data_IF_846664245525
#
_entry.id   IF_846664245525
#
_cell.length_a   1.000
_cell.length_b   1.000
_cell.length_c   1.000
_cell.angle_alpha   90.00
_cell.angle_beta   90.00
_cell.angle_gamma   90.00
#
_symmetry.space_group_name_H-M   'P 1'
#
loop_
_entity.id
_entity.type
_entity.pdbx_description
1 polymer ?
#
# COMPACT_ATOMS: atom_id res chain seq x y z
N UNK A 1 6.07 -25.66 0.17
CA UNK A 1 5.21 -24.72 0.02
C UNK A 1 4.88 -24.83 -1.49
N UNK A 2 5.48 -24.82 -2.44
CA UNK A 2 5.33 -24.31 -3.77
C UNK A 2 4.09 -25.96 -4.45
N UNK A 3 4.86 -27.04 -4.10
CA UNK A 3 4.15 -28.74 -4.20
C UNK A 3 2.89 -28.75 -3.52
N UNK A 4 2.33 -27.96 -2.04
CA UNK A 4 1.03 -27.80 -1.91
C UNK A 4 0.17 -26.92 -2.67
N UNK A 5 1.16 -26.01 -2.77
CA UNK A 5 -0.12 -24.45 -3.86
C UNK A 5 -0.51 -25.01 -5.15
N UNK A 6 0.42 -26.07 -5.74
CA UNK A 6 0.29 -26.63 -7.25
C UNK A 6 -0.89 -27.62 -6.77
N UNK A 7 -1.05 -28.63 -6.03
CA UNK A 7 -2.00 -29.63 -5.84
C UNK A 7 -3.39 -29.19 -5.58
N UNK A 8 -2.89 -27.96 -4.49
CA UNK A 8 -4.17 -26.80 -3.84
C UNK A 8 -4.85 -26.64 -5.61
N UNK A 9 -4.65 -26.06 -6.15
CA UNK A 9 -5.00 -25.39 -7.52
C UNK A 9 -5.42 -26.89 -8.62
N UNK A 10 -4.68 -28.08 -8.54
CA UNK A 10 -5.04 -28.70 -8.81
C UNK A 10 -6.38 -29.88 -9.08
N UNK A 11 -6.15 -29.76 -7.61
CA UNK A 11 -7.57 -30.20 -6.79
C UNK A 11 -9.05 -29.34 -7.40
N UNK A 12 -8.76 -28.26 -7.28
CA UNK A 12 -9.63 -27.38 -7.47
C UNK A 12 -9.63 -26.71 -8.57
N UNK A 13 -9.76 -27.04 -9.72
CA UNK A 13 -9.07 -26.30 -10.88
C UNK A 13 -10.64 -25.24 -11.25
N UNK A 14 -11.74 -25.50 -11.03
CA UNK A 14 -12.54 -24.56 -11.56
C UNK A 14 -13.15 -23.08 -10.80
N UNK A 15 -12.63 -23.38 -9.62
CA UNK A 15 -12.90 -22.01 -8.54
C UNK A 15 -11.62 -21.24 -9.18
N UNK A 16 -10.17 -21.93 -9.21
CA UNK A 16 -8.86 -20.61 -9.36
C UNK A 16 -9.45 -20.64 -11.06
N UNK A 17 -10.11 -21.18 -11.79
CA UNK A 17 -10.63 -20.63 -13.18
C UNK A 17 -11.34 -19.25 -13.21
N UNK A 18 -13.28 -19.88 -12.27
CA UNK A 18 -13.27 -18.48 -11.57
C UNK A 18 -12.91 -17.16 -10.86
N UNK A 19 -11.45 -17.69 -10.28
CA UNK A 19 -10.81 -16.60 -9.41
C UNK A 19 -10.23 -15.78 -10.48
N UNK A 20 -9.59 -16.65 -12.00
CA UNK A 20 -8.65 -16.17 -12.49
C UNK A 20 -9.78 -15.44 -13.51
N UNK A 21 -10.88 -15.51 -13.79
CA UNK A 21 -11.58 -14.76 -14.68
C UNK A 21 -12.17 -13.28 -13.80
N UNK A 22 -12.59 -13.70 -12.69
CA UNK A 22 -13.30 -12.62 -11.87
C UNK A 22 -11.38 -11.54 -11.45
N UNK A 23 -10.39 -11.24 -11.39
CA UNK A 23 -9.31 -10.88 -11.26
C UNK A 23 -9.10 -10.44 -12.69
N UNK A 24 -9.22 -11.26 -13.59
CA UNK A 24 -9.04 -10.76 -14.95
C UNK A 24 -10.10 -9.65 -15.31
N UNK A 25 -11.41 -9.98 -15.24
CA UNK A 25 -12.18 -8.91 -15.45
C UNK A 25 -11.81 -7.59 -14.40
N UNK A 26 -11.63 -7.34 -13.36
CA UNK A 26 -11.50 -6.81 -12.50
C UNK A 26 -10.27 -5.50 -13.02
N UNK A 27 -9.15 -6.52 -12.95
CA UNK A 27 -8.03 -5.18 -13.80
C UNK A 27 -8.79 -4.98 -15.20
N UNK A 28 -9.38 -5.31 -15.97
CA UNK A 28 -10.21 -5.12 -17.07
C UNK A 28 -10.76 -3.86 -17.37
N UNK A 29 -12.21 -3.38 -15.68
CA UNK A 29 -12.56 -2.91 -15.47
C UNK A 29 -11.77 -1.50 -14.77
N UNK A 30 -10.17 -1.72 -14.57
CA UNK A 30 -9.62 -0.60 -13.84
C UNK A 30 -8.63 0.12 -14.65
N UNK A 31 -8.14 -0.61 -15.82
CA UNK A 31 -7.26 -0.41 -16.91
C UNK A 31 -8.08 0.16 -18.29
N UNK A 32 -9.23 -0.57 -18.42
CA UNK A 32 -10.39 -0.08 -19.76
C UNK A 32 -10.39 1.60 -20.10
N UNK A 33 -9.82 1.95 -21.06
CA UNK A 33 -9.93 3.08 -21.90
C UNK A 33 -8.83 4.41 -20.79
N UNK A 34 -7.99 4.31 -20.14
CA UNK A 34 -6.96 4.82 -19.49
C UNK A 34 -6.94 6.03 -20.39
N UNK A 35 -6.60 5.62 -21.57
CA UNK A 35 -6.01 7.18 -22.48
C UNK A 35 -6.75 8.20 -22.05
N UNK A 36 -8.58 8.18 -22.18
CA UNK A 36 -9.56 9.29 -22.16
C UNK A 36 -9.87 9.31 -20.61
N UNK A 37 -9.64 8.04 -19.67
CA UNK A 37 -10.37 8.50 -18.54
C UNK A 37 -9.29 8.56 -17.59
N UNK A 38 -7.62 8.62 -17.43
CA UNK A 38 -7.12 8.52 -16.28
C UNK A 38 -7.22 10.36 -16.53
N UNK A 39 -7.78 10.70 -15.48
CA UNK A 39 -7.50 12.01 -14.93
C UNK A 39 -6.03 12.24 -14.25
N UNK A 40 -5.64 13.63 -14.94
CA UNK A 40 -4.39 14.06 -15.14
C UNK A 40 -4.58 15.24 -14.80
N UNK A 41 -4.28 16.18 -13.01
CA UNK A 41 -4.37 16.88 -12.62
C UNK A 41 -3.07 17.58 -11.97
N UNK A 42 -3.31 18.30 -11.01
CA UNK A 42 -1.76 19.02 -10.46
C UNK A 42 -1.31 18.36 -10.02
N UNK A 43 -1.81 17.29 -9.33
CA UNK A 43 -0.97 16.18 -8.44
C UNK A 43 -0.29 15.49 -9.44
N UNK A 44 -0.52 14.59 -10.18
CA UNK A 44 -0.30 13.69 -11.09
C UNK A 44 1.56 14.37 -12.09
N UNK A 45 0.92 15.81 -12.30
CA UNK A 45 2.05 16.53 -13.03
C UNK A 45 2.78 16.60 -12.17
N UNK A 46 2.88 17.18 -10.63
CA UNK A 46 4.04 17.23 -9.66
C UNK A 46 4.52 15.79 -9.36
N UNK A 47 4.02 14.79 -9.31
CA UNK A 47 4.79 13.56 -9.51
C UNK A 47 5.31 13.25 -10.32
N UNK A 48 4.47 13.40 -11.55
CA UNK A 48 5.79 12.95 -13.01
C UNK A 48 6.44 14.04 -12.93
N UNK A 49 6.37 15.20 -12.39
CA UNK A 49 7.82 16.24 -12.80
C UNK A 49 8.81 15.85 -11.89
N UNK A 50 8.38 15.43 -10.10
CA UNK A 50 9.62 14.60 -9.40
C UNK A 50 10.46 13.33 -10.07
N UNK A 51 9.69 12.79 -10.66
CA UNK A 51 10.09 11.55 -11.24
C UNK A 51 10.56 11.83 -12.42
N UNK A 52 10.61 12.84 -13.51
CA UNK A 52 11.32 13.12 -14.54
C UNK A 52 12.34 13.80 -13.71
N UNK A 53 12.53 14.84 -12.97
CA UNK A 53 14.16 15.05 -12.68
C UNK A 53 15.14 14.02 -12.01
N UNK A 54 14.22 12.80 -10.92
CA UNK A 54 14.86 11.84 -10.71
C UNK A 54 15.79 11.26 -11.70
N UNK A 55 14.99 10.82 -12.56
CA UNK A 55 15.40 10.39 -14.10
C UNK A 55 16.56 10.84 -14.76
N UNK A 56 16.29 12.12 -15.13
CA UNK A 56 17.40 13.05 -15.64
C UNK A 56 18.19 13.61 -14.97
N UNK A 57 17.98 14.36 -13.57
CA UNK A 57 19.44 14.68 -13.13
C UNK A 57 19.43 14.82 -11.67
N UNK A 58 19.43 13.44 -11.35
CA UNK A 58 19.75 12.48 -10.38
C UNK A 58 19.14 13.24 -9.03
N UNK A 59 18.23 13.97 -9.20
CA UNK A 59 17.38 14.38 -8.06
C UNK A 59 16.68 13.56 -7.31
N UNK A 60 17.17 13.22 -5.96
CA UNK A 60 16.61 12.37 -5.15
C UNK A 60 15.82 12.69 -4.51
N UNK A 61 14.35 12.49 -4.30
CA UNK A 61 13.15 13.43 -3.56
C UNK A 61 13.30 12.37 -2.09
N UNK A 62 13.51 13.75 -1.08
CA UNK A 62 13.42 13.50 0.26
C UNK A 62 11.86 13.55 0.55
N UNK A 63 11.48 14.05 0.27
CA UNK A 63 9.96 14.45 0.35
C UNK A 63 9.04 13.84 -0.87
N UNK A 64 7.94 13.36 -0.36
CA UNK A 64 6.73 13.19 -1.81
C UNK A 64 5.93 13.57 -1.52
N UNK A 65 4.30 13.08 -2.10
CA UNK A 65 3.18 13.99 -2.12
C UNK A 65 3.04 15.02 -1.38
N UNK A 66 2.37 16.36 -1.63
CA UNK A 66 1.97 17.23 -0.33
C UNK A 66 0.55 16.16 0.47
N UNK A 67 0.48 16.49 1.74
CA UNK A 67 -0.60 16.58 2.10
C UNK A 67 -1.66 17.68 2.33
N UNK A 68 -2.93 17.32 2.39
CA UNK A 68 -3.96 18.77 2.76
C UNK A 68 -3.02 20.15 3.63
N UNK A 69 -2.72 19.78 4.32
CA UNK A 69 -1.95 20.73 5.15
C UNK A 69 -0.40 21.43 4.55
N UNK A 70 -0.65 22.79 4.68
CA UNK A 70 0.39 23.12 3.90
C UNK A 70 1.74 22.84 4.74
N UNK A 71 3.12 22.71 4.19
CA UNK A 71 4.00 22.78 4.67
C UNK A 71 4.38 21.26 5.78
N UNK A 72 3.19 20.63 5.64
CA UNK A 72 3.84 19.22 5.67
C UNK A 72 3.78 18.29 4.68
N UNK A 73 5.03 17.23 4.52
CA UNK A 73 5.20 16.47 3.55
C UNK A 73 4.45 14.92 3.89
N UNK A 74 4.38 13.88 2.63
CA UNK A 74 4.81 12.49 2.78
C UNK A 74 5.60 12.19 2.62
N UNK A 75 6.65 11.02 2.53
CA UNK A 75 7.86 10.85 2.47
C UNK A 75 7.91 9.91 0.86
N UNK A 76 8.80 10.47 0.58
CA UNK A 76 9.18 9.95 -1.16
C UNK A 76 9.15 8.52 -1.52
N UNK A 77 8.31 7.43 -0.84
CA UNK A 77 8.11 5.90 -1.16
C UNK A 77 7.47 5.93 -2.63
N UNK A 78 6.42 6.75 -2.53
CA UNK A 78 5.31 6.72 -3.61
C UNK A 78 5.92 7.10 -4.53
N UNK A 79 7.16 7.73 -4.75
CA UNK A 79 7.65 8.36 -6.01
C UNK A 79 8.68 7.06 -6.78
N UNK A 80 9.44 6.51 -5.48
CA UNK A 80 10.10 5.64 -6.21
C UNK A 80 9.79 4.61 -6.34
N UNK A 81 8.30 4.02 -5.85
CA UNK A 81 7.00 2.78 -6.19
C UNK A 81 6.63 2.94 -7.35
N UNK A 82 6.23 4.02 -8.45
CA UNK A 82 5.84 4.26 -9.42
C UNK A 82 6.67 4.77 -10.93
N UNK A 83 8.31 4.92 -10.30
CA UNK A 83 9.48 5.76 -11.02
C UNK A 83 9.47 4.93 -12.11
N UNK A 84 9.81 3.64 -12.07
CA UNK A 84 10.17 2.28 -12.94
C UNK A 84 9.15 2.55 -14.16
N UNK A 85 7.76 2.86 -13.51
CA UNK A 85 7.06 2.67 -14.53
C UNK A 85 6.65 3.88 -15.65
N UNK A 86 6.95 5.15 -15.12
CA UNK A 86 7.60 6.07 -15.71
C UNK A 86 8.62 5.75 -16.77
N UNK A 87 9.56 5.56 -16.20
CA UNK A 87 11.12 4.91 -16.91
C UNK A 87 10.19 4.22 -18.21
N UNK A 88 9.83 3.01 -18.26
CA UNK A 88 9.35 2.14 -18.79
C UNK A 88 8.08 2.89 -20.04
N UNK A 89 7.41 3.38 -19.52
CA UNK A 89 6.47 4.45 -20.16
C UNK A 89 7.08 5.54 -21.01
N UNK A 90 8.05 6.05 -20.93
CA UNK A 90 9.27 6.86 -21.88
C UNK A 90 8.55 8.41 -20.90
N UNK A 91 7.76 8.54 -19.70
CA UNK A 91 7.06 9.89 -19.52
C UNK A 91 5.94 9.38 -19.27
N UNK A 92 4.97 8.33 -20.37
CA UNK A 92 3.58 8.42 -19.82
C UNK A 92 3.08 7.49 -18.61
N UNK A 93 2.14 8.85 -18.25
CA UNK A 93 1.27 8.27 -16.78
C UNK A 93 0.40 7.17 -17.04
N UNK A 94 0.07 6.57 -18.25
CA UNK A 94 -0.82 5.02 -18.43
C UNK A 94 0.46 3.85 -17.93
N UNK A 95 1.37 3.98 -17.88
CA UNK A 95 2.07 2.78 -17.41
C UNK A 95 2.59 2.83 -16.06
N UNK A 96 2.53 3.74 -15.01
CA UNK A 96 2.48 3.81 -13.36
C UNK A 96 0.65 3.41 -13.03
N UNK A 97 -0.46 4.20 -14.04
CA UNK A 97 -1.54 4.03 -13.71
C UNK A 97 -1.83 2.47 -13.66
N UNK A 98 -1.80 2.26 -14.97
CA UNK A 98 -1.71 0.52 -14.73
C UNK A 98 -1.06 -0.41 -13.53
N UNK A 99 0.02 -0.35 -13.65
CA UNK A 99 0.90 -0.73 -12.17
C UNK A 99 0.12 -0.80 -10.94
N UNK A 100 -0.31 0.73 -10.60
CA UNK A 100 -1.41 1.13 -9.64
C UNK A 100 -2.53 -0.05 -9.72
N UNK A 101 -3.02 0.25 -10.66
CA UNK A 101 -4.27 -0.75 -10.78
C UNK A 101 -3.94 -2.06 -10.64
N UNK A 102 -2.49 -2.75 -11.14
CA UNK A 102 -2.29 -4.24 -10.70
C UNK A 102 -2.28 -4.46 -9.18
N UNK A 103 -1.89 -3.56 -8.70
CA UNK A 103 -1.19 -3.40 -6.62
C UNK A 103 -2.80 -3.88 -6.25
N UNK A 104 -3.96 -3.11 -6.87
CA UNK A 104 -5.41 -3.14 -6.41
C UNK A 104 -6.45 -4.94 -6.55
N UNK A 105 -5.76 -5.33 -7.64
CA UNK A 105 -5.82 -6.60 -8.23
C UNK A 105 -5.60 -7.60 -7.67
N UNK A 106 -3.50 -7.78 -7.26
CA UNK A 106 -3.14 -7.90 -6.67
C UNK A 106 -3.99 -8.52 -4.99
N UNK A 107 -4.37 -7.10 -4.34
CA UNK A 107 -4.75 -7.00 -3.23
C UNK A 107 -6.77 -7.76 -3.01
N UNK A 108 -7.11 -7.86 -4.20
CA UNK A 108 -8.61 -8.61 -3.97
C UNK A 108 -7.78 -9.86 -4.32
N UNK A 109 -6.55 -10.13 -5.25
CA UNK A 109 -6.04 -11.84 -4.84
C UNK A 109 -6.17 -12.38 -3.60
N UNK A 110 -5.21 -11.08 -2.91
CA UNK A 110 -5.41 -11.20 -1.11
C UNK A 110 -6.89 -11.56 0.01
N UNK A 111 -7.03 -10.73 -0.90
CA UNK A 111 -8.85 -10.74 -0.37
C UNK A 111 -9.67 -12.47 -0.38
N UNK A 112 -9.72 -13.04 -1.76
CA UNK A 112 -9.57 -14.83 -1.57
C UNK A 112 -9.17 -15.18 -0.98
N UNK A 113 -7.59 -15.20 -1.00
CA UNK A 113 -6.31 -16.10 -0.08
C UNK A 113 -6.99 -15.84 1.83
N UNK A 114 -7.38 -14.46 1.98
CA UNK A 114 -7.67 -14.81 3.15
C UNK A 114 -9.17 -15.39 3.85
N UNK A 115 -10.18 -14.71 2.56
CA UNK A 115 -11.80 -15.46 2.96
C UNK A 115 -11.38 -17.01 3.18
N UNK A 116 -10.39 -17.75 2.34
CA UNK A 116 -10.38 -18.90 2.02
C UNK A 116 -9.81 -19.33 3.36
N UNK A 117 -8.85 -18.83 3.68
CA UNK A 117 -8.25 -19.16 4.69
C UNK A 117 -9.18 -18.66 6.44
N UNK A 118 -9.72 -17.82 6.68
CA UNK A 118 -10.96 -17.73 7.47
C UNK A 118 -11.81 -19.02 7.50
N UNK A 119 -12.68 -19.54 6.36
CA UNK A 119 -13.52 -20.43 6.26
C UNK A 119 -13.25 -20.94 5.19
N UNK A 120 -13.66 -20.78 3.77
CA UNK A 120 -13.44 -21.82 2.51
C UNK A 120 -13.72 -20.95 1.40
N UNK A 121 -12.99 -21.67 0.81
CA UNK A 121 -13.29 -20.80 -1.01
C UNK A 121 -14.39 -20.19 -1.47
N UNK A 122 -15.24 -20.91 -1.22
CA UNK A 122 -16.42 -19.96 -1.42
C UNK A 122 -16.63 -18.58 -0.69
N UNK A 123 -16.06 -18.46 0.12
CA UNK A 123 -16.02 -16.82 1.48
C UNK A 123 -15.11 -16.33 0.34
N UNK A 124 -13.95 -17.01 0.20
CA UNK A 124 -12.45 -16.43 -0.67
C UNK A 124 -13.42 -15.95 -1.98
N UNK A 125 -13.65 -16.60 -2.73
CA UNK A 125 -14.57 -16.25 -4.10
C UNK A 125 -15.72 -14.95 -3.83
N UNK A 126 -16.57 -15.07 -3.33
CA UNK A 126 -17.21 -14.24 -2.80
C UNK A 126 -16.71 -12.91 -2.50
N UNK A 127 -15.79 -13.06 -1.42
CA UNK A 127 -14.79 -11.77 -1.26
C UNK A 127 -14.30 -11.30 -2.11
N UNK A 128 -13.61 -12.02 -2.72
CA UNK A 128 -13.32 -11.19 -4.24
C UNK A 128 -13.74 -11.19 -5.25
N UNK A 129 -14.78 -11.50 -5.40
CA UNK A 129 -16.14 -10.64 -6.69
C UNK A 129 -16.06 -9.56 -5.85
N UNK A 130 -16.34 -9.66 -4.93
CA UNK A 130 -17.27 -8.09 -4.24
C UNK A 130 -16.03 -6.94 -4.15
N UNK A 131 -15.02 -7.18 -4.00
CA UNK A 131 -13.86 -6.29 -4.20
C UNK A 131 -13.22 -5.71 -5.63
N UNK A 132 -13.46 -6.92 -7.00
CA UNK A 132 -13.53 -6.77 -7.98
C UNK A 132 -14.47 -5.98 -8.70
N UNK A 133 -15.49 -6.17 -8.65
CA UNK A 133 -16.36 -5.67 -8.72
C UNK A 133 -17.13 -4.22 -8.78
N UNK A 134 -16.67 -3.96 -7.29
CA UNK A 134 -17.29 -3.17 -6.46
C UNK A 134 -17.03 -1.61 -7.15
N UNK A 135 -17.82 -0.78 -7.10
CA UNK A 135 -17.64 0.48 -8.00
C UNK A 135 -17.03 1.40 -7.16
N UNK A 136 -17.02 1.73 -6.05
CA UNK A 136 -16.34 2.56 -5.34
C UNK A 136 -14.62 2.10 -5.54
N UNK A 137 -14.39 1.01 -5.17
CA UNK A 137 -13.13 0.16 -5.17
C UNK A 137 -12.62 0.12 -6.73
N UNK A 138 -13.27 0.02 -7.53
CA UNK A 138 -12.98 0.14 -8.72
C UNK A 138 -12.52 1.54 -9.17
N UNK A 139 -13.24 3.06 -8.93
CA UNK A 139 -12.88 3.99 -9.49
C UNK A 139 -11.70 4.36 -8.52
N UNK A 140 -11.35 4.39 -7.38
CA UNK A 140 -10.77 4.90 -6.41
C UNK A 140 -9.34 3.75 -6.64
N UNK A 141 -9.44 2.84 -7.19
CA UNK A 141 -8.17 1.79 -8.05
C UNK A 141 -7.63 2.78 -9.28
N UNK A 142 -8.39 3.54 -9.95
CA UNK A 142 -7.96 4.20 -11.37
C UNK A 142 -7.41 5.61 -11.39
N UNK A 143 -6.89 5.96 -9.67
CA UNK A 143 -6.69 7.43 -9.41
C UNK A 143 -4.34 6.72 -9.82
N UNK A 144 -4.30 8.01 -10.13
CA UNK A 144 -2.91 7.73 -10.31
C UNK A 144 -2.45 8.88 -9.57
N UNK A 145 -2.43 7.88 -8.04
CA UNK A 145 -2.84 8.78 -6.62
C UNK A 145 -1.77 7.81 -5.45
N UNK A 146 -1.16 8.31 -4.43
CA UNK A 146 -0.42 7.60 -3.66
C UNK A 146 -1.19 6.85 -2.72
N UNK A 147 -2.76 7.16 -2.45
CA UNK A 147 -3.22 6.06 -1.95
C UNK A 147 -3.86 4.86 -2.80
N UNK A 148 -3.59 4.76 -3.47
CA UNK A 148 -4.24 3.58 -4.45
C UNK A 148 -3.51 2.42 -4.09
N UNK A 149 -2.14 1.99 -4.01
CA UNK A 149 -1.76 0.95 -3.14
C UNK A 149 -2.25 0.88 -1.67
N UNK A 150 -3.05 2.24 -1.07
CA UNK A 150 -3.26 1.43 0.28
C UNK A 150 -4.57 0.15 0.42
N UNK A 151 -5.16 -0.10 -0.41
CA UNK A 151 -5.96 -1.83 -0.52
C UNK A 151 -5.20 -2.69 -0.42
N UNK A 152 -3.64 -3.18 -1.26
CA UNK A 152 -2.71 -4.00 -1.23
C UNK A 152 -2.21 -3.90 0.19
N UNK A 153 -1.62 -2.91 0.81
CA UNK A 153 -0.97 -2.84 1.85
C UNK A 153 -2.44 -2.85 3.36
N UNK A 154 -3.19 -2.89 3.25
CA UNK A 154 -4.29 -2.79 4.12
C UNK A 154 -4.40 -4.20 4.39
N UNK A 155 -4.65 -4.84 2.94
CA UNK A 155 -4.74 -6.60 3.52
C UNK A 155 -3.57 -7.14 3.22
N UNK A 156 -2.24 -6.73 3.03
CA UNK A 156 -1.24 -7.24 3.92
C UNK A 156 -1.17 -6.84 5.48
N UNK A 157 -2.12 -6.13 5.58
CA UNK A 157 -1.40 -5.40 7.01
C UNK A 157 -2.62 -6.54 7.98
N UNK A 158 -3.54 -6.70 7.20
CA UNK A 158 -4.66 -7.80 8.25
C UNK A 158 -4.29 -8.84 7.90
N UNK A 159 -3.70 -9.51 6.79
CA UNK A 159 -3.11 -10.63 6.91
C UNK A 159 -1.88 -10.80 7.74
N UNK A 160 -1.10 -9.77 8.05
CA UNK A 160 -0.24 -10.07 9.54
C UNK A 160 -0.48 -10.23 10.55
N UNK A 161 -2.07 -9.26 11.25
CA UNK A 161 -2.66 -9.49 12.54
C UNK A 161 -3.06 -10.82 12.29
N UNK A 162 -3.71 -11.47 11.29
CA UNK A 162 -3.90 -12.86 11.74
C UNK A 162 -3.25 -13.59 12.08
N UNK A 163 -1.86 -13.46 11.68
CA UNK A 163 -0.62 -14.84 11.86
C UNK A 163 -0.39 -14.08 13.06
N UNK A 164 -0.29 -12.59 13.75
CA UNK A 164 -0.12 -12.32 15.27
C UNK A 164 -1.03 -13.12 15.94
N UNK A 165 -2.30 -13.36 15.51
CA UNK A 165 -2.99 -13.67 16.09
C UNK A 165 -3.07 -15.54 16.38
N UNK A 166 -2.68 -16.20 15.51
CA UNK A 166 -1.66 -17.55 15.34
C UNK A 166 -0.83 -17.41 15.99
N UNK A 167 0.12 -16.44 16.73
CA UNK A 167 1.26 -17.16 17.24
C UNK A 167 2.72 -16.81 16.42
N UNK A 168 2.61 -16.03 15.27
CA UNK A 168 3.64 -15.97 14.20
C UNK A 168 4.05 -14.28 14.47
N UNK A 169 5.14 -14.70 15.87
CA UNK A 169 6.09 -13.26 16.17
C UNK A 169 6.10 -12.54 15.31
N UNK A 170 7.01 -12.88 14.29
CA UNK A 170 7.50 -12.80 13.64
C UNK A 170 7.32 -11.31 12.39
N UNK A 171 5.11 -11.65 12.71
CA UNK A 171 4.75 -10.83 11.72
C UNK A 171 4.38 -9.52 12.20
N UNK A 172 4.88 -9.16 13.49
CA UNK A 172 4.93 -7.59 13.82
C UNK A 172 5.80 -6.66 13.13
N UNK A 173 6.83 -7.14 12.81
CA UNK A 173 7.51 -6.27 11.71
C UNK A 173 6.90 -5.96 10.75
N UNK A 174 6.83 -6.67 9.71
CA UNK A 174 5.66 -6.02 8.52
C UNK A 174 4.86 -5.78 8.38
N UNK A 175 4.45 -5.76 10.03
CA UNK A 175 2.89 -5.56 10.76
C UNK A 175 3.11 -3.71 10.80
N UNK A 176 4.37 -3.40 11.63
CA UNK A 176 4.70 -2.01 12.17
C UNK A 176 5.36 -1.78 10.81
N UNK A 177 6.19 -2.27 9.74
CA UNK A 177 6.53 -1.48 8.72
C UNK A 177 5.14 -0.86 7.54
N UNK A 178 4.40 -1.63 7.50
CA UNK A 178 2.85 -1.60 6.45
C UNK A 178 2.32 -0.52 7.43
N UNK A 179 2.48 -0.10 8.88
CA UNK A 179 1.92 0.93 9.25
C UNK A 179 2.32 2.27 9.20
N UNK A 180 3.79 1.73 9.44
CA UNK A 180 4.77 3.22 9.21
C UNK A 180 4.11 3.62 7.77
N UNK A 181 5.10 2.67 6.57
CA UNK A 181 4.89 3.11 5.70
C UNK A 181 3.51 3.80 5.18
N UNK A 182 2.70 3.19 5.33
CA UNK A 182 0.89 4.34 5.05
C UNK A 182 1.03 5.40 5.93
N UNK A 183 1.14 5.31 6.81
CA UNK A 183 1.13 6.80 7.67
C UNK A 183 2.32 7.86 6.62
N UNK A 184 3.18 7.36 6.69
CA UNK A 184 4.32 8.70 6.45
C UNK A 184 4.22 8.89 4.77
N UNK A 185 4.21 7.82 4.05
CA UNK A 185 4.39 7.40 2.67
C UNK A 185 3.24 7.60 1.92
N UNK A 186 2.16 7.17 1.85
CA UNK A 186 0.95 6.69 0.96
C UNK A 186 -0.46 7.41 1.47
N UNK A 187 -0.68 7.72 2.50
CA UNK A 187 -1.64 8.65 3.03
C UNK A 187 -3.29 8.16 2.35
N UNK A 188 -4.33 7.63 3.37
CA UNK A 188 -5.50 7.59 2.50
C UNK A 188 -6.53 7.66 3.64
N UNK A 189 -5.93 8.64 4.94
CA UNK A 189 -6.69 9.29 6.42
C UNK A 189 -6.86 8.09 7.20
N UNK A 190 -7.42 6.69 6.45
CA UNK A 190 -7.57 5.42 7.73
C UNK A 190 -6.24 4.74 7.92
N UNK A 191 -5.33 5.09 7.48
CA UNK A 191 -4.02 4.56 8.22
C UNK A 191 -3.36 4.97 9.80
N UNK A 192 -4.11 6.32 10.09
CA UNK A 192 -3.91 6.91 11.28
C UNK A 192 -4.44 5.52 12.34
N UNK A 193 -5.56 4.43 11.72
CA UNK A 193 -6.28 3.29 12.52
C UNK A 193 -5.49 2.28 12.61
N UNK A 194 -4.07 2.13 11.95
CA UNK A 194 -3.50 0.76 12.26
C UNK A 194 -2.54 0.85 13.33
N UNK A 195 -2.08 2.11 13.74
CA UNK A 195 -1.15 2.14 15.39
C UNK A 195 -2.36 1.37 16.57
N UNK A 196 -3.83 2.52 16.53
CA UNK A 196 -4.53 1.94 17.62
C UNK A 196 -5.08 0.73 17.40
N UNK A 197 -5.06 -0.06 16.48
CA UNK A 197 -5.28 -1.73 15.97
C UNK A 197 -4.32 -2.25 16.81
N UNK A 198 -2.88 -2.72 16.14
CA UNK A 198 -1.44 -2.79 16.73
C UNK A 198 -1.57 -2.68 18.18
N UNK A 199 -1.89 -1.47 19.04
CA UNK A 199 -2.16 -1.46 20.51
C UNK A 199 -2.85 -2.19 20.70
N UNK A 200 -4.14 -2.16 20.20
CA UNK A 200 -5.68 -3.48 20.27
C UNK A 200 -4.32 -4.82 20.84
N UNK A 201 -4.33 -5.18 19.70
CA UNK A 201 -3.93 -6.50 19.21
C UNK A 201 -2.54 -6.83 19.84
N UNK A 202 -1.78 -5.59 20.37
CA UNK A 202 -0.98 -6.28 21.45
C UNK A 202 -1.25 -6.56 22.96
N UNK A 203 -2.22 -5.17 23.45
CA UNK A 203 -2.78 -5.32 24.44
C UNK A 203 -3.84 -7.21 24.86
N UNK A 204 -4.30 -7.71 23.53
CA UNK A 204 -5.40 -8.66 23.68
C UNK A 204 -4.71 -9.83 23.36
N UNK A 205 -3.28 -9.90 22.28
CA UNK A 205 -2.17 -11.24 22.69
C UNK A 205 -1.29 -11.03 23.22
N UNK A 206 -1.59 -10.72 24.32
CA UNK A 206 -0.40 -10.41 25.41
C UNK A 206 0.72 -12.07 25.21
N UNK A 207 0.54 -13.18 24.93
CA UNK A 207 1.50 -14.35 24.65
C UNK A 207 2.12 -14.12 23.56
N UNK A 208 1.69 -13.80 22.17
CA UNK A 208 2.15 -13.28 20.78
C UNK A 208 3.28 -11.94 20.72
N UNK A 209 3.09 -11.40 21.54
CA UNK A 209 3.97 -10.35 21.65
C UNK A 209 5.68 -10.69 20.95
N UNK A 210 5.99 -9.50 20.65
CA UNK A 210 7.46 -9.85 19.77
C UNK A 210 8.38 -9.93 20.76
N UNK A 211 9.41 -10.82 20.82
CA UNK A 211 10.37 -10.60 21.98
C UNK A 211 11.97 -9.32 21.47
N UNK A 212 12.84 -9.60 21.44
CA UNK A 212 13.84 -8.74 21.99
C UNK A 212 14.10 -7.79 20.41
N UNK A 213 14.55 -9.03 19.72
CA UNK A 213 15.14 -9.41 17.93
C UNK A 213 14.04 -8.66 17.40
N UNK A 214 12.73 -9.06 17.38
CA UNK A 214 12.02 -8.54 16.65
C UNK A 214 11.26 -7.22 16.93
N UNK A 215 11.26 -6.53 18.27
CA UNK A 215 11.37 -5.25 19.01
C UNK A 215 12.27 -4.59 18.31
N UNK A 216 13.59 -4.44 18.24
CA UNK A 216 14.87 -3.70 17.80
C UNK A 216 14.31 -3.83 15.89
N UNK A 217 14.10 -5.05 15.25
CA UNK A 217 13.39 -4.67 14.31
C UNK A 217 12.81 -4.08 13.90
N UNK A 218 11.33 -4.14 14.33
CA UNK A 218 10.12 -3.15 14.20
C UNK A 218 10.53 -1.36 14.71
N UNK A 219 11.51 -1.52 15.49
CA UNK A 219 12.29 0.34 15.98
C UNK A 219 13.09 0.48 14.56
N UNK A 220 13.89 -0.41 14.04
CA UNK A 220 14.92 0.09 13.07
C UNK A 220 13.94 0.34 11.30
N UNK A 221 12.71 -0.78 11.04
CA UNK A 221 12.08 -0.70 10.32
C UNK A 221 11.56 0.57 10.44
N UNK A 222 10.73 1.10 11.50
CA UNK A 222 9.78 2.39 11.31
C UNK A 222 11.25 3.86 11.57
N UNK A 223 12.40 3.65 12.00
CA UNK A 223 13.41 4.56 12.04
C UNK A 223 13.95 4.51 10.35
N UNK A 224 14.51 3.94 9.64
CA UNK A 224 14.97 3.91 8.40
C UNK A 224 13.36 4.27 7.68
N UNK A 225 12.34 3.62 7.47
CA UNK A 225 11.14 3.73 6.93
C UNK A 225 11.17 5.76 6.63
N UNK A 226 10.98 6.51 8.31
CA UNK A 226 10.85 8.09 8.53
C UNK A 226 12.32 8.88 7.72
N UNK A 227 13.63 8.31 7.79
CA UNK A 227 14.81 9.19 7.81
C UNK A 227 14.64 9.76 6.70
N UNK A 228 13.95 9.66 5.43
CA UNK A 228 14.39 10.98 4.78
C UNK A 228 13.25 12.05 4.87
N UNK A 229 12.21 12.04 5.76
CA UNK A 229 11.59 12.83 5.91
C UNK A 229 12.58 13.91 7.00
N UNK A 230 12.77 13.02 8.21
CA UNK A 230 14.16 13.43 8.92
C UNK A 230 14.96 14.24 8.74
N UNK A 231 15.96 13.75 7.37
CA UNK A 231 16.46 14.26 6.83
C UNK A 231 16.30 15.74 6.23
N UNK A 232 15.26 15.48 5.42
CA UNK A 232 14.72 16.77 4.75
C UNK A 232 14.38 18.03 5.74
N UNK A 233 13.56 17.52 6.78
CA UNK A 233 13.24 18.73 8.21
C UNK A 233 14.65 19.22 8.67
N UNK A 234 15.70 18.39 8.86
CA UNK A 234 16.84 19.04 9.20
C UNK A 234 17.63 19.81 7.85
N UNK A 235 17.90 19.29 6.68
CA UNK A 235 18.03 20.31 6.07
C UNK A 235 17.63 21.62 5.84
N UNK A 236 16.24 21.55 6.15
CA UNK A 236 15.21 22.80 6.23
C UNK A 236 14.86 23.61 7.28
N UNK A 237 15.96 23.51 8.36
CA UNK A 237 15.53 23.90 9.16
C UNK A 237 14.19 23.76 10.31
N UNK A 238 13.94 22.70 10.40
CA UNK A 238 12.49 22.22 11.26
C UNK A 238 11.34 22.57 10.50
N UNK A 239 11.41 22.42 9.12
CA UNK A 239 10.04 22.86 8.61
C UNK A 239 9.03 22.52 8.55
N UNK A 240 9.16 20.69 8.80
CA UNK A 240 7.60 20.08 8.71
C UNK A 240 7.30 20.14 10.37
N UNK A 241 8.45 19.88 11.01
CA UNK A 241 8.16 20.13 12.45
C UNK A 241 7.66 21.39 13.00
N UNK A 242 8.02 22.55 12.21
CA UNK A 242 7.60 23.81 12.52
C UNK A 242 5.94 24.25 12.38
N UNK A 243 5.49 23.16 11.25
CA UNK A 243 4.05 23.26 10.56
C UNK A 243 3.31 22.38 11.02
N UNK A 244 3.73 21.26 11.56
CA UNK A 244 2.92 20.43 12.31
C UNK A 244 2.77 21.32 14.01
N UNK A 245 3.20 21.94 14.39
CA UNK A 245 3.10 22.67 15.89
C UNK A 245 2.35 23.72 15.23
N UNK A 246 2.22 24.77 14.41
CA UNK A 246 1.22 25.46 14.11
C UNK A 246 -0.06 24.60 13.91
N UNK A 247 -0.02 23.40 13.11
CA UNK A 247 -1.46 22.68 12.69
C UNK A 247 -1.91 22.73 14.04
N UNK A 248 -1.15 21.70 15.19
CA UNK A 248 -1.82 21.05 16.61
C UNK A 248 -2.28 22.62 17.63
N UNK A 249 -2.27 23.76 16.94
CA UNK A 249 -2.52 24.91 18.23
C UNK A 249 -3.65 25.83 17.25
N UNK A 250 -3.68 25.78 16.17
CA UNK A 250 -4.49 26.49 14.95
C UNK A 250 -6.29 25.69 15.45
#
# INVERSE_FOLDING_TARGET
MLKKLVNEILSHKFVYLLLLIILGFGLFLRVYNLNNLLGFYYDQGRDALSIWNLWHFGNIPFIGPTTGIAGIFRGPFYYYLIAPFYLLGKGNPIYPSVFLSVTTVIASGLIYYLGFKIQDRMTGLIAATLSSFSFNIVIASRWLSNPTPMLLLSMFFVWMLILIMEGKRWAWAPAILIATVSLFHFGSAGEVFYFPVLAIIALWQRKHLPDKQIIILCITLVFISILPLIAFDIKNHGLITKNIGKFLVA
#
